data_IF_185610649850
#
_entry.id   IF_185610649850
#
_cell.length_a   1.000
_cell.length_b   1.000
_cell.length_c   1.000
_cell.angle_alpha   90.00
_cell.angle_beta   90.00
_cell.angle_gamma   90.00
#
_symmetry.space_group_name_H-M   'P 1'
#
loop_
_entity.id
_entity.type
_entity.pdbx_description
1 polymer ?
#
# COMPACT_ATOMS: atom_id res chain seq x y z
N UNK A 1 25.37 -11.38 -32.94
CA UNK A 1 25.74 -10.38 -32.75
C UNK A 1 25.80 -9.25 -31.59
N UNK A 2 26.95 -8.02 -31.77
CA UNK A 2 27.54 -7.89 -30.60
C UNK A 2 26.87 -6.32 -30.56
N UNK A 3 26.46 -6.12 -29.43
CA UNK A 3 25.68 -4.94 -29.28
C UNK A 3 27.07 -4.01 -28.21
N UNK A 4 26.72 -2.99 -28.15
CA UNK A 4 28.22 -2.59 -26.82
C UNK A 4 27.17 -2.30 -25.43
N UNK A 5 27.47 -3.05 -25.10
CA UNK A 5 27.27 -3.91 -23.35
C UNK A 5 27.74 -2.24 -22.32
N UNK A 6 28.75 -1.64 -22.80
CA UNK A 6 29.48 -0.18 -21.99
C UNK A 6 27.98 0.44 -21.85
N UNK A 7 27.38 0.53 -23.17
CA UNK A 7 26.38 1.87 -23.16
C UNK A 7 25.04 1.86 -22.80
N UNK A 8 24.77 0.28 -21.64
CA UNK A 8 23.16 -0.35 -21.47
C UNK A 8 22.70 -0.74 -22.70
N UNK A 9 23.49 -1.19 -24.12
CA UNK A 9 22.64 -2.03 -25.24
C UNK A 9 22.64 -2.93 -25.17
N UNK A 10 21.29 -3.78 -25.21
CA UNK A 10 20.93 -5.36 -25.28
C UNK A 10 20.91 -5.33 -26.60
N UNK A 11 21.26 -6.60 -26.99
CA UNK A 11 20.49 -7.51 -28.08
C UNK A 11 19.10 -8.16 -27.75
N UNK A 12 18.07 -7.32 -28.63
CA UNK A 12 16.59 -8.08 -28.27
C UNK A 12 16.24 -8.98 -29.45
N UNK A 13 16.36 -10.57 -29.25
CA UNK A 13 16.45 -11.08 -30.53
C UNK A 13 14.79 -10.93 -31.19
N UNK A 14 13.37 -10.37 -30.35
CA UNK A 14 12.07 -9.74 -30.90
C UNK A 14 12.36 -8.76 -31.69
N UNK A 15 12.73 -8.17 -31.63
CA UNK A 15 13.24 -6.89 -32.41
C UNK A 15 14.67 -7.22 -33.79
N UNK A 16 15.20 -8.15 -33.42
CA UNK A 16 16.42 -8.52 -33.97
C UNK A 16 17.34 -7.06 -34.06
N UNK A 17 17.44 -6.54 -33.21
CA UNK A 17 18.64 -5.28 -33.01
C UNK A 17 18.62 -4.97 -32.24
N UNK A 18 19.95 -3.69 -31.56
CA UNK A 18 19.94 -3.66 -30.43
C UNK A 18 19.36 -2.72 -29.69
N UNK A 19 19.29 -2.62 -29.09
CA UNK A 19 17.64 -1.73 -28.15
C UNK A 19 18.49 -1.14 -27.19
N UNK A 20 18.36 0.29 -26.35
CA UNK A 20 18.96 0.83 -24.92
C UNK A 20 17.96 -0.03 -23.96
N UNK A 21 18.55 0.16 -23.18
CA UNK A 21 17.65 -0.31 -21.48
C UNK A 21 17.74 1.02 -20.87
N UNK A 22 16.78 1.82 -20.60
CA UNK A 22 16.40 2.48 -20.03
C UNK A 22 16.57 2.15 -18.59
N UNK A 23 17.72 3.44 -17.67
CA UNK A 23 17.90 3.38 -16.35
C UNK A 23 16.57 3.01 -15.28
N UNK A 24 16.98 2.35 -14.38
CA UNK A 24 15.96 2.25 -13.40
C UNK A 24 15.52 3.82 -12.76
N UNK A 25 13.53 3.27 -12.67
CA UNK A 25 12.88 4.48 -12.63
C UNK A 25 12.19 5.24 -13.84
N UNK A 26 13.03 4.49 -15.19
CA UNK A 26 12.32 5.32 -16.57
C UNK A 26 11.54 3.65 -16.95
N UNK A 27 10.55 4.17 -17.60
CA UNK A 27 9.50 3.43 -18.94
C UNK A 27 9.95 3.67 -20.15
N UNK A 28 10.49 2.15 -20.92
CA UNK A 28 10.25 2.68 -22.34
C UNK A 28 9.26 3.12 -23.27
N UNK A 29 9.38 4.46 -23.79
CA UNK A 29 8.17 4.37 -25.01
C UNK A 29 7.71 3.33 -26.06
N UNK A 30 8.94 2.72 -26.59
CA UNK A 30 8.78 1.61 -27.30
C UNK A 30 9.05 0.25 -26.84
N UNK A 31 9.22 -0.40 -27.36
CA UNK A 31 9.29 -1.87 -27.53
C UNK A 31 11.39 -2.35 -27.98
N UNK A 32 11.43 -1.19 -28.40
CA UNK A 32 13.22 -1.38 -29.03
C UNK A 32 13.44 0.45 -28.64
N UNK A 33 13.98 0.70 -27.15
CA UNK A 33 14.55 2.26 -27.81
C UNK A 33 15.65 2.05 -28.30
N UNK A 34 16.03 3.61 -29.10
CA UNK A 34 17.50 3.78 -29.89
C UNK A 34 18.13 4.99 -29.40
N UNK A 35 16.96 5.97 -28.74
CA UNK A 35 17.09 7.37 -28.31
C UNK A 35 17.24 7.50 -26.47
N UNK A 36 17.58 7.50 -26.06
CA UNK A 36 18.16 7.40 -24.51
C UNK A 36 17.48 8.51 -23.79
N UNK A 37 17.09 9.66 -24.81
CA UNK A 37 16.27 10.99 -24.08
C UNK A 37 15.06 10.70 -24.36
N UNK A 38 14.88 10.35 -26.27
CA UNK A 38 13.52 10.57 -26.40
C UNK A 38 12.61 9.58 -25.75
N UNK A 39 13.59 8.20 -25.64
CA UNK A 39 12.23 6.62 -25.92
C UNK A 39 12.48 6.39 -24.28
N UNK A 40 12.93 6.93 -23.44
CA UNK A 40 13.00 6.57 -21.82
C UNK A 40 12.14 8.17 -21.35
N UNK A 41 11.36 7.32 -20.48
CA UNK A 41 10.64 8.66 -19.92
C UNK A 41 10.38 8.35 -18.41
N UNK A 42 10.07 9.36 -16.93
CA UNK A 42 10.02 9.09 -16.30
C UNK A 42 8.07 8.80 -15.88
N UNK A 43 7.69 8.35 -14.98
CA UNK A 43 6.05 8.20 -14.64
C UNK A 43 5.87 9.56 -14.40
N UNK A 44 4.28 10.08 -14.84
CA UNK A 44 3.95 11.47 -14.76
C UNK A 44 3.35 11.20 -13.23
N UNK A 45 2.69 12.67 -12.51
CA UNK A 45 2.18 13.09 -11.57
C UNK A 45 1.34 12.35 -11.35
N UNK A 46 1.13 11.46 -10.08
CA UNK A 46 0.45 10.28 -9.27
C UNK A 46 0.57 9.35 -10.40
N UNK A 47 1.67 8.96 -10.50
CA UNK A 47 2.10 7.58 -10.71
C UNK A 47 3.47 7.13 -10.93
N UNK A 48 3.80 5.45 -10.55
CA UNK A 48 4.74 5.09 -10.05
C UNK A 48 5.36 4.15 -10.33
N UNK A 49 6.25 3.85 -11.23
CA UNK A 49 6.87 2.74 -11.60
C UNK A 49 7.55 0.94 -10.57
N UNK A 50 6.95 0.64 -10.20
CA UNK A 50 7.15 -0.78 -9.33
C UNK A 50 8.15 -1.39 -9.95
N UNK A 51 9.27 -1.68 -8.90
CA UNK A 51 10.44 -2.29 -8.91
C UNK A 51 9.94 -3.83 -9.08
N UNK A 52 9.38 -4.09 -8.11
CA UNK A 52 8.64 -5.03 -7.45
C UNK A 52 8.49 -7.03 -8.74
N UNK A 53 8.06 -5.65 -10.00
CA UNK A 53 7.70 -6.37 -10.70
C UNK A 53 8.34 -5.47 -12.46
N UNK A 54 9.39 -6.10 -12.86
CA UNK A 54 9.73 -5.40 -14.06
C UNK A 54 8.92 -4.84 -15.64
N UNK A 55 7.61 -4.08 -15.18
CA UNK A 55 6.84 -3.83 -15.89
C UNK A 55 6.66 -2.44 -16.88
N UNK A 56 6.88 -2.41 -18.31
CA UNK A 56 7.34 -1.86 -19.12
C UNK A 56 5.88 -0.80 -18.48
N UNK A 57 5.73 -0.19 -17.44
CA UNK A 57 4.35 0.64 -17.47
C UNK A 57 4.31 1.13 -15.94
N UNK A 58 3.76 2.61 -16.14
CA UNK A 58 3.34 3.20 -14.60
C UNK A 58 2.36 2.92 -14.25
N UNK A 59 2.02 2.57 -13.12
CA UNK A 59 1.29 2.02 -12.18
C UNK A 59 0.71 3.71 -11.70
N UNK A 60 -0.76 3.95 -11.80
CA UNK A 60 -1.48 4.65 -11.15
C UNK A 60 -1.53 4.71 -9.48
N UNK A 61 -1.30 5.58 -8.92
CA UNK A 61 -1.48 6.07 -7.40
C UNK A 61 -2.76 6.42 -7.01
N UNK A 62 -3.07 5.37 -5.86
CA UNK A 62 -4.72 5.65 -5.21
C UNK A 62 -4.79 6.63 -4.71
N UNK A 63 -6.36 7.08 -4.24
CA UNK A 63 -6.19 8.44 -3.49
C UNK A 63 -6.84 7.96 -2.22
N UNK A 64 -6.45 8.57 -1.39
CA UNK A 64 -6.80 8.41 -0.18
C UNK A 64 -8.04 9.06 0.25
N UNK A 65 -9.45 8.72 0.29
CA UNK A 65 -10.56 9.62 0.45
C UNK A 65 -10.80 9.91 1.72
N UNK A 66 -10.63 10.85 2.58
CA UNK A 66 -10.78 11.34 3.50
C UNK A 66 -13.16 10.84 4.35
N UNK A 67 -13.59 11.01 2.92
CA UNK A 67 -14.99 10.44 2.95
C UNK A 67 -14.75 8.54 2.89
N UNK A 68 -13.90 7.70 3.04
CA UNK A 68 -13.76 6.35 3.45
C UNK A 68 -13.12 6.18 4.40
N UNK A 69 -12.38 7.01 5.06
CA UNK A 69 -11.81 7.16 6.87
C UNK A 69 -10.50 7.16 6.26
N UNK A 70 -10.10 7.27 4.77
CA UNK A 70 -8.55 6.78 4.47
C UNK A 70 -7.56 8.14 5.30
N UNK A 71 -6.43 8.10 5.31
CA UNK A 71 -4.76 8.75 5.74
C UNK A 71 -4.05 8.71 4.96
N UNK A 72 -3.44 9.22 4.06
CA UNK A 72 -1.90 8.87 3.17
C UNK A 72 -1.11 8.70 4.74
N UNK A 73 -0.27 7.84 4.66
CA UNK A 73 0.80 7.50 5.52
C UNK A 73 2.00 7.94 4.81
N UNK A 74 1.80 7.36 3.39
CA UNK A 74 2.99 7.59 2.52
C UNK A 74 2.63 8.06 1.34
N UNK A 75 3.36 9.14 0.64
CA UNK A 75 3.08 9.99 -0.45
C UNK A 75 3.49 9.03 -1.36
N UNK A 76 2.94 9.00 -2.24
CA UNK A 76 3.61 8.77 -3.81
C UNK A 76 4.96 9.34 -4.53
N UNK A 77 5.39 8.53 -5.29
CA UNK A 77 6.84 8.76 -5.47
C UNK A 77 6.74 7.88 -6.62
N UNK A 78 7.68 8.25 -7.61
CA UNK A 78 8.36 7.64 -8.81
C UNK A 78 8.64 6.21 -8.54
N UNK A 79 8.78 5.61 -7.44
CA UNK A 79 9.30 4.14 -7.51
C UNK A 79 8.32 3.45 -6.51
N UNK A 80 7.32 4.24 -5.77
CA UNK A 80 6.45 3.44 -4.67
C UNK A 80 5.00 4.17 -5.00
N UNK A 81 3.93 3.72 -5.02
CA UNK A 81 2.56 3.80 -4.77
C UNK A 81 2.13 4.61 -3.35
N UNK A 82 1.05 5.43 -3.76
CA UNK A 82 0.82 5.94 -2.16
C UNK A 82 0.78 5.10 -1.31
N UNK A 83 0.31 4.94 0.29
CA UNK A 83 0.06 3.94 1.21
C UNK A 83 -0.87 4.66 2.00
N UNK A 84 -2.51 4.07 1.91
CA UNK A 84 -3.21 4.99 2.81
C UNK A 84 -3.48 4.27 4.01
N UNK A 85 -4.06 4.78 5.25
CA UNK A 85 -4.25 3.43 6.32
C UNK A 85 -5.93 4.12 7.02
N UNK A 86 -6.19 3.01 7.87
CA UNK A 86 -7.58 4.07 8.01
C UNK A 86 -7.38 4.78 9.53
N UNK A 87 -8.09 5.45 9.85
CA UNK A 87 -8.24 6.73 10.74
C UNK A 87 -8.27 6.38 12.29
N UNK A 88 -7.55 6.40 13.27
CA UNK A 88 -7.41 5.87 14.77
C UNK A 88 -9.33 5.31 14.72
N UNK A 89 -9.56 4.20 15.51
CA UNK A 89 -10.79 4.24 15.70
C UNK A 89 -11.71 2.80 14.46
N UNK A 90 -10.44 3.12 13.34
CA UNK A 90 -11.08 1.70 12.41
C UNK A 90 -9.69 0.95 12.09
N UNK A 91 -10.18 -0.15 11.66
CA UNK A 91 -9.05 -0.77 10.98
C UNK A 91 -9.59 -1.47 9.74
N UNK A 92 -8.40 -1.36 8.78
CA UNK A 92 -8.73 -2.16 7.38
C UNK A 92 -9.17 -2.95 6.96
N UNK A 93 -10.60 -3.18 6.33
CA UNK A 93 -11.04 -4.55 6.21
C UNK A 93 -10.81 -4.97 4.88
N UNK A 94 -10.38 -4.32 3.93
CA UNK A 94 -9.81 -4.63 1.95
C UNK A 94 -8.97 -4.04 2.00
N UNK A 95 -7.41 -4.25 1.96
CA UNK A 95 -6.21 -3.97 1.27
C UNK A 95 -6.28 -4.45 -0.53
N UNK A 96 -5.45 -3.39 -1.42
CA UNK A 96 -5.58 -3.54 -2.52
C UNK A 96 -3.72 -3.07 -2.63
N UNK A 97 -3.33 -4.05 -3.44
CA UNK A 97 -1.73 -3.61 -3.90
C UNK A 97 -0.78 -3.21 -2.34
N UNK A 98 -0.74 -3.76 -1.61
CA UNK A 98 -0.85 -3.27 -0.20
C UNK A 98 -0.91 -2.05 0.47
N UNK A 99 -1.98 -1.44 0.12
CA UNK A 99 -2.48 -0.29 0.64
C UNK A 99 -4.25 -0.16 1.39
N UNK A 100 -4.85 0.18 1.96
CA UNK A 100 -5.68 0.20 2.53
C UNK A 100 -7.14 0.44 1.51
N UNK A 101 -7.89 0.04 1.08
CA UNK A 101 -9.10 0.49 0.46
C UNK A 101 -10.68 0.32 0.84
N UNK A 102 -10.48 -0.19 1.83
CA UNK A 102 -12.29 -0.21 2.38
C UNK A 102 -11.95 -0.06 4.38
N UNK A 103 -12.16 1.18 5.17
CA UNK A 103 -12.14 1.06 6.93
C UNK A 103 -13.21 0.34 7.16
N UNK A 104 -13.62 -0.34 7.96
CA UNK A 104 -14.67 -0.36 9.23
C UNK A 104 -14.16 -0.23 10.50
N UNK A 105 -14.65 0.36 11.49
CA UNK A 105 -14.99 0.47 12.73
C UNK A 105 -14.65 -0.40 13.12
N UNK A 106 -13.78 -0.37 14.50
CA UNK A 106 -13.58 -1.21 15.47
C UNK A 106 -14.73 -2.00 16.51
N UNK A 107 -14.79 -3.17 16.27
CA UNK A 107 -15.62 -3.77 17.64
C UNK A 107 -15.88 -3.39 18.28
N UNK A 108 -16.50 -3.34 19.17
CA UNK A 108 -16.98 -2.66 20.35
C UNK A 108 -17.08 -4.04 21.57
N UNK A 109 -16.60 -4.18 22.47
CA UNK A 109 -16.88 -5.03 23.39
C UNK A 109 -18.31 -4.70 23.93
N UNK A 110 -19.28 -5.59 24.52
CA UNK A 110 -20.39 -5.67 24.88
C UNK A 110 -20.45 -5.55 26.29
N UNK A 111 -21.51 -5.17 27.25
CA UNK A 111 -21.12 -5.75 28.77
C UNK A 111 -20.90 -7.07 28.83
N UNK A 112 -20.23 -7.23 30.20
CA UNK A 112 -19.11 -8.49 30.75
C UNK A 112 -18.51 -8.97 29.89
N UNK A 113 -17.98 -8.28 29.19
CA UNK A 113 -16.05 -8.75 27.82
C UNK A 113 -15.56 -7.03 28.28
N UNK A 114 -14.59 -7.05 28.05
CA UNK A 114 -13.42 -6.35 27.98
C UNK A 114 -12.62 -6.17 26.83
N UNK A 115 -11.83 -5.46 26.44
CA UNK A 115 -10.80 -4.97 25.52
C UNK A 115 -9.64 -6.40 25.98
N UNK A 116 -9.45 -6.99 25.21
CA UNK A 116 -8.41 -8.31 25.65
C UNK A 116 -7.16 -7.54 24.35
N UNK A 117 -7.26 -7.65 23.31
CA UNK A 117 -6.18 -6.73 22.41
C UNK A 117 -7.15 -5.47 21.75
N UNK A 118 -6.00 -4.20 21.59
CA UNK A 118 -6.52 -3.01 21.42
C UNK A 118 -6.48 -3.47 19.78
N UNK A 119 -7.53 -2.73 18.87
CA UNK A 119 -7.46 -3.10 17.67
C UNK A 119 -6.63 -2.03 16.83
N UNK A 120 -5.75 -2.46 16.03
CA UNK A 120 -4.59 -1.17 15.14
C UNK A 120 -5.26 -1.22 13.88
N UNK A 121 -4.62 -0.43 12.71
CA UNK A 121 -5.28 0.07 11.45
C UNK A 121 -5.45 -0.81 10.73
N UNK A 122 -5.12 -2.37 10.68
CA UNK A 122 -5.34 -3.52 10.42
C UNK A 122 -5.83 -4.33 10.73
N UNK A 123 -5.74 -4.54 12.24
CA UNK A 123 -7.01 -5.68 12.89
C UNK A 123 -7.50 -5.12 14.34
N UNK A 124 -8.41 -5.68 13.98
CA UNK A 124 -9.70 -5.44 15.00
C UNK A 124 -9.57 -5.76 15.97
N UNK A 125 -10.33 -5.03 17.56
CA UNK A 125 -10.64 -5.16 18.58
C UNK A 125 -11.02 -6.59 18.82
N UNK A 126 -9.74 -7.39 19.72
CA UNK A 126 -10.30 -8.64 20.20
C UNK A 126 -11.01 -8.31 21.93
N UNK A 127 -12.03 -9.62 21.81
CA UNK A 127 -12.89 -8.65 23.52
C UNK A 127 -12.69 -10.15 24.31
N UNK A 128 -12.58 -10.12 25.44
CA UNK A 128 -12.71 -11.27 26.39
C UNK A 128 -13.25 -10.93 27.52
N UNK A 129 -14.17 -12.50 27.97
CA UNK A 129 -14.68 -11.94 29.26
C UNK A 129 -14.14 -11.77 30.49
N UNK A 130 -15.04 -11.27 31.28
CA UNK A 130 -14.66 -10.15 32.50
C UNK A 130 -14.55 -10.99 33.46
N UNK A 131 -12.41 -11.42 33.81
CA UNK A 131 -12.50 -12.78 34.94
C UNK A 131 -13.07 -12.30 36.30
N UNK A 132 -13.55 -13.22 37.11
CA UNK A 132 -14.16 -12.94 38.07
C UNK A 132 -13.46 -11.54 39.15
N UNK A 133 -14.33 -10.82 39.25
CA UNK A 133 -13.66 -9.33 40.53
C UNK A 133 -13.74 -8.19 39.58
N UNK A 134 -13.82 -8.16 38.18
CA UNK A 134 -14.17 -7.36 37.35
C UNK A 134 -15.04 -6.96 36.44
N UNK A 135 -15.87 -6.06 36.18
CA UNK A 135 -16.54 -5.95 35.20
C UNK A 135 -16.66 -4.83 33.83
N UNK A 136 -17.39 -4.70 32.84
CA UNK A 136 -17.73 -4.05 32.01
C UNK A 136 -19.22 -3.68 31.77
N UNK A 137 -19.43 -2.40 31.97
CA UNK A 137 -20.85 -1.68 31.92
C UNK A 137 -21.81 -1.51 31.10
N UNK A 138 -20.17 -1.37 29.48
CA UNK A 138 -20.65 -0.51 28.30
C UNK A 138 -20.18 -1.40 26.96
N UNK A 139 -20.80 -0.73 25.67
CA UNK A 139 -20.40 -1.31 24.84
C UNK A 139 -19.08 -0.49 24.28
N UNK A 140 -18.10 -0.73 24.28
CA UNK A 140 -16.69 -0.06 24.25
C UNK A 140 -15.92 -0.64 23.36
N UNK A 141 -14.86 0.05 22.29
CA UNK A 141 -13.72 -0.57 21.19
C UNK A 141 -12.41 -0.45 22.48
N UNK A 142 -12.42 -0.05 23.29
CA UNK A 142 -10.68 0.72 24.24
C UNK A 142 -11.20 0.66 25.57
N UNK A 143 -12.13 0.18 25.95
CA UNK A 143 -12.34 -0.05 27.64
C UNK A 143 -12.26 -2.01 27.78
N UNK A 144 -10.87 -1.69 29.10
CA UNK A 144 -10.46 -3.07 29.55
C UNK A 144 -11.43 -3.69 30.49
N UNK A 145 -11.27 -4.67 31.16
CA UNK A 145 -12.56 -5.02 32.56
C UNK A 145 -11.76 -4.06 33.38
N UNK A 146 -12.59 -3.37 34.08
CA UNK A 146 -12.42 -2.53 35.51
C UNK A 146 -12.83 -3.69 36.50
N UNK A 147 -12.22 -3.17 37.94
CA UNK A 147 -12.22 -3.97 39.28
C UNK A 147 -13.35 -3.38 39.58
N UNK A 148 -14.04 -4.44 40.22
CA UNK A 148 -15.62 -4.30 41.02
C UNK A 148 -15.15 -3.35 42.45
N UNK A 149 -16.19 -2.25 42.69
CA UNK A 149 -15.73 -1.66 43.93
C UNK A 149 -17.40 -2.00 44.93
#
# INVERSE_FOLDING_TARGET
HSCDARENWLYDETSQNCCYQCPSGYVKKKACPQDPVEDCMTCGPDQYLSNKYQKPQCDACVSCSKELDLVETQPCSLLSGRVCECRPGLFCQLSVQDTCSRCQHHSACRPGFGVKTRGTSTNDVTCEECPPGTFSDQNSSTDICKPHT
#
